data_IF_299566115705
#
_entry.id   IF_299566115705
#
_cell.length_a   1.000
_cell.length_b   1.000
_cell.length_c   1.000
_cell.angle_alpha   90.00
_cell.angle_beta   90.00
_cell.angle_gamma   90.00
#
_symmetry.space_group_name_H-M   'P 1'
#
loop_
_entity.id
_entity.type
_entity.pdbx_description
1 polymer ?
#
# COMPACT_ATOMS: atom_id res chain seq x y z
N UNK A 1 14.63 8.54 -37.81
CA UNK A 1 12.91 8.89 -36.74
C UNK A 1 13.79 9.14 -35.62
N UNK A 2 13.71 10.46 -35.81
CA UNK A 2 14.72 11.52 -34.36
C UNK A 2 13.71 10.28 -32.91
N UNK A 3 14.77 10.68 -32.08
CA UNK A 3 13.93 10.12 -30.47
C UNK A 3 13.04 11.32 -30.38
N UNK A 4 11.90 10.92 -29.42
CA UNK A 4 11.19 11.74 -28.92
C UNK A 4 12.06 12.68 -28.04
N UNK A 5 12.33 14.28 -28.52
CA UNK A 5 12.61 14.84 -27.53
C UNK A 5 12.33 14.88 -25.84
N UNK A 6 13.34 13.97 -25.26
CA UNK A 6 13.62 13.88 -23.89
C UNK A 6 12.61 15.94 -23.43
N UNK A 7 11.87 15.78 -22.98
CA UNK A 7 11.02 16.86 -22.44
C UNK A 7 12.07 18.39 -21.70
N UNK A 8 12.56 19.06 -22.91
CA UNK A 8 14.02 19.85 -22.56
C UNK A 8 13.79 20.70 -21.26
N UNK A 9 12.93 20.94 -20.30
CA UNK A 9 12.70 20.98 -18.91
C UNK A 9 13.42 19.88 -17.87
N UNK A 10 13.41 18.70 -18.16
CA UNK A 10 13.57 17.27 -17.52
C UNK A 10 14.89 17.12 -17.54
N UNK A 11 15.47 17.46 -19.07
CA UNK A 11 17.24 17.06 -19.12
C UNK A 11 17.78 17.24 -17.99
N UNK A 12 17.49 17.86 -16.94
CA UNK A 12 17.91 18.20 -16.12
C UNK A 12 18.12 17.44 -14.71
N UNK A 13 17.44 16.72 -14.70
CA UNK A 13 17.10 15.48 -13.73
C UNK A 13 17.74 14.34 -13.82
N UNK A 14 18.36 13.66 -13.41
CA UNK A 14 18.52 12.36 -13.49
C UNK A 14 17.81 11.20 -13.89
N UNK A 15 17.85 11.01 -15.75
CA UNK A 15 17.20 9.71 -15.81
C UNK A 15 17.92 8.49 -15.90
N UNK A 16 17.63 7.21 -15.06
CA UNK A 16 18.16 6.37 -14.92
C UNK A 16 17.43 4.57 -15.29
N UNK A 17 18.53 3.74 -15.12
CA UNK A 17 17.77 2.93 -14.86
C UNK A 17 17.04 2.49 -13.46
N UNK A 18 15.22 2.20 -13.63
CA UNK A 18 15.12 1.63 -12.39
C UNK A 18 15.16 0.40 -11.65
N UNK A 19 16.08 0.37 -11.15
CA UNK A 19 15.70 -1.29 -10.25
C UNK A 19 16.13 -1.51 -8.92
N UNK A 20 15.10 -0.88 -8.51
CA UNK A 20 15.05 -0.71 -6.81
C UNK A 20 15.83 -2.13 -6.00
N UNK A 21 16.83 -2.27 -5.29
CA UNK A 21 17.16 -2.98 -4.07
C UNK A 21 16.13 -3.36 -3.55
N UNK A 22 15.90 -2.05 -2.72
CA UNK A 22 14.78 -2.02 -1.27
C UNK A 22 13.33 -1.50 -1.83
N UNK A 23 12.29 -1.45 -0.87
CA UNK A 23 11.27 -1.15 -0.93
C UNK A 23 11.33 0.61 -0.41
N UNK A 24 12.34 0.82 0.18
CA UNK A 24 12.75 2.07 0.64
C UNK A 24 13.03 3.12 -0.65
N UNK A 25 14.02 2.55 -1.30
CA UNK A 25 14.50 2.50 -3.13
C UNK A 25 13.43 3.10 -3.98
N UNK A 26 12.58 2.10 -3.88
CA UNK A 26 11.52 1.96 -4.52
C UNK A 26 10.63 3.53 -4.07
N UNK A 27 10.33 3.52 -3.32
CA UNK A 27 9.54 4.77 -2.45
C UNK A 27 8.37 3.82 -2.20
N UNK A 28 7.06 4.63 -1.56
CA UNK A 28 5.78 4.92 -1.41
C UNK A 28 5.24 5.24 -1.92
N UNK A 29 4.27 5.14 -2.65
CA UNK A 29 3.16 5.75 -3.60
C UNK A 29 2.78 7.28 -3.02
N UNK A 30 2.41 8.23 -3.50
CA UNK A 30 1.56 9.15 -3.59
C UNK A 30 0.75 9.73 -4.15
N UNK A 31 -0.43 9.74 -3.30
CA UNK A 31 -2.20 9.98 -3.89
C UNK A 31 -2.33 11.35 -4.80
N UNK A 32 -1.25 11.71 -5.21
CA UNK A 32 -1.73 13.42 -6.03
C UNK A 32 -3.03 12.68 -7.10
N UNK A 33 -3.65 14.15 -6.87
CA UNK A 33 -4.82 14.45 -7.70
C UNK A 33 -4.46 15.12 -9.26
N UNK A 34 -2.96 15.59 -9.04
CA UNK A 34 -2.40 16.66 -10.28
C UNK A 34 -1.95 15.04 -11.29
N UNK A 35 -2.44 15.41 -12.80
CA UNK A 35 -2.27 14.27 -13.82
C UNK A 35 -0.92 13.67 -14.48
N UNK A 36 -0.18 14.98 -13.98
CA UNK A 36 1.45 14.88 -14.38
C UNK A 36 2.39 14.36 -13.34
N UNK A 37 1.69 14.21 -11.68
CA UNK A 37 2.46 13.70 -10.58
C UNK A 37 1.92 11.94 -10.53
N UNK A 38 0.33 11.68 -11.46
CA UNK A 38 -0.13 10.13 -11.27
C UNK A 38 0.72 9.06 -10.90
N UNK A 39 0.80 8.27 -10.60
CA UNK A 39 2.12 7.20 -9.49
C UNK A 39 3.40 7.73 -9.32
N UNK A 40 3.63 9.06 -8.66
CA UNK A 40 4.91 9.62 -8.25
C UNK A 40 4.95 8.96 -6.79
N UNK A 41 6.15 8.63 -6.29
CA UNK A 41 6.43 7.92 -5.06
C UNK A 41 7.46 8.58 -4.22
N UNK A 42 7.20 8.55 -3.42
CA UNK A 42 8.19 9.78 -2.16
C UNK A 42 9.58 8.36 -1.64
N UNK A 43 11.15 8.31 -1.68
CA UNK A 43 11.77 7.76 -0.87
C UNK A 43 12.52 9.20 -0.44
N UNK A 44 13.38 7.92 0.64
CA UNK A 44 14.93 9.04 1.32
C UNK A 44 15.80 8.61 -0.04
N UNK A 45 16.00 10.27 -0.09
CA UNK A 45 17.59 10.48 -0.85
C UNK A 45 18.45 10.66 -0.32
N UNK A 46 19.61 11.32 -0.53
CA UNK A 46 21.03 11.33 0.00
C UNK A 46 20.34 12.02 1.28
N UNK A 47 21.32 11.95 2.33
CA UNK A 47 21.17 12.36 3.49
C UNK A 47 19.95 12.75 4.14
N UNK A 48 18.92 11.60 3.84
CA UNK A 48 17.78 11.15 4.00
C UNK A 48 16.90 12.65 3.62
N UNK A 49 17.42 13.69 2.71
CA UNK A 49 16.15 14.45 2.38
C UNK A 49 15.00 13.91 1.45
N UNK A 50 13.76 14.05 1.24
CA UNK A 50 13.30 13.34 0.53
C UNK A 50 13.31 13.36 -0.75
N UNK A 51 12.89 12.80 -1.84
CA UNK A 51 13.05 12.59 -3.75
C UNK A 51 11.76 12.27 -3.93
N UNK A 52 11.36 12.92 -5.18
CA UNK A 52 10.09 12.68 -6.38
C UNK A 52 10.43 11.50 -7.52
N UNK A 53 10.25 10.53 -7.69
CA UNK A 53 9.99 9.19 -8.52
C UNK A 53 9.03 9.54 -9.34
N UNK A 54 9.22 9.78 -10.74
CA UNK A 54 8.14 9.72 -11.47
C UNK A 54 8.59 9.10 -12.60
N UNK A 55 7.28 8.20 -13.24
CA UNK A 55 7.58 7.22 -14.20
C UNK A 55 7.82 8.38 -15.53
N UNK A 56 8.60 7.71 -16.53
CA UNK A 56 9.09 8.65 -17.36
C UNK A 56 8.07 9.14 -18.03
N UNK A 57 7.60 9.92 -18.11
CA UNK A 57 6.10 10.57 -19.18
C UNK A 57 6.86 10.53 -20.88
N UNK A 58 7.94 10.16 -21.39
CA UNK A 58 7.85 9.75 -22.39
C UNK A 58 7.49 8.72 -22.65
N UNK A 59 7.31 7.73 -22.11
CA UNK A 59 7.12 6.05 -22.04
C UNK A 59 8.23 5.46 -22.01
N UNK A 60 9.00 5.90 -22.31
CA UNK A 60 10.59 5.20 -22.68
C UNK A 60 11.43 4.14 -21.26
N UNK A 61 12.14 3.37 -20.94
CA UNK A 61 12.66 2.71 -19.71
C UNK A 61 13.26 3.64 -19.13
N UNK A 62 12.35 3.82 -17.66
CA UNK A 62 13.23 4.63 -16.98
C UNK A 62 12.38 5.47 -15.53
N UNK A 63 12.83 6.18 -14.91
CA UNK A 63 12.16 7.09 -14.34
C UNK A 63 13.03 8.28 -13.46
N UNK A 64 12.75 9.39 -13.56
CA UNK A 64 12.97 10.33 -13.53
C UNK A 64 13.14 10.40 -11.54
N UNK A 65 13.91 11.13 -11.26
CA UNK A 65 14.51 11.29 -9.49
C UNK A 65 14.27 12.51 -9.95
N UNK A 66 13.71 13.25 -8.93
CA UNK A 66 14.05 14.76 -8.48
C UNK A 66 14.26 15.03 -7.12
N UNK A 67 14.60 15.83 -7.17
CA UNK A 67 14.79 16.62 -5.54
C UNK A 67 13.10 17.28 -5.20
N UNK A 68 13.16 17.10 -3.68
CA UNK A 68 12.33 17.92 -3.67
C UNK A 68 11.34 18.96 -4.04
N UNK A 69 12.45 19.73 -3.48
CA UNK A 69 12.15 21.39 -3.65
C UNK A 69 12.04 21.62 -5.72
N UNK A 70 11.86 20.43 -6.32
CA UNK A 70 11.97 20.76 -7.41
C UNK A 70 10.64 20.46 -8.09
N UNK A 71 9.75 20.24 -7.24
CA UNK A 71 8.47 19.74 -7.69
C UNK A 71 7.62 21.24 -8.82
N UNK A 72 7.75 22.08 -7.90
CA UNK A 72 6.82 23.77 -8.98
C UNK A 72 7.55 23.87 -10.21
N UNK A 73 8.53 23.07 -10.77
CA UNK A 73 9.62 22.85 -11.80
C UNK A 73 9.14 21.91 -12.40
N UNK A 74 8.28 21.03 -12.65
CA UNK A 74 7.60 20.00 -13.16
C UNK A 74 6.03 20.20 -13.63
N UNK A 75 5.12 20.82 -12.69
CA UNK A 75 3.71 21.44 -12.63
C UNK A 75 3.48 22.15 -11.82
N UNK A 76 2.24 22.85 -11.92
CA UNK A 76 1.37 23.60 -10.80
C UNK A 76 0.39 22.37 -10.44
N UNK A 77 0.84 22.29 -9.28
CA UNK A 77 0.17 20.95 -8.36
C UNK A 77 -1.46 21.63 -8.49
N UNK A 78 -2.04 20.71 -7.63
CA UNK A 78 -3.86 20.84 -7.16
C UNK A 78 -3.52 21.52 -5.07
N UNK A 79 -4.43 22.21 -4.93
CA UNK A 79 -4.07 22.71 -3.54
C UNK A 79 -4.20 21.57 -2.49
N UNK A 80 -4.87 20.33 -3.07
CA UNK A 80 -4.52 18.82 -2.24
C UNK A 80 -3.33 18.51 -2.34
N UNK A 81 -2.31 18.68 -3.59
CA UNK A 81 -1.07 17.81 -4.01
C UNK A 81 -0.23 18.98 -2.77
N UNK A 82 -0.20 20.24 -2.83
CA UNK A 82 0.41 21.01 -2.24
C UNK A 82 0.54 20.78 -0.85
N UNK A 83 -1.07 20.63 -0.12
CA UNK A 83 -0.92 20.02 1.14
C UNK A 83 -0.18 18.80 1.79
N UNK A 84 -0.83 17.76 0.79
CA UNK A 84 0.19 16.48 0.74
C UNK A 84 1.53 16.49 0.43
N UNK A 85 2.25 17.32 -0.53
CA UNK A 85 3.31 17.53 -0.50
C UNK A 85 4.13 17.96 0.95
N UNK A 86 3.65 18.78 1.70
CA UNK A 86 4.34 19.59 2.85
C UNK A 86 4.24 18.41 3.95
N UNK A 87 2.99 18.08 4.15
CA UNK A 87 2.59 16.64 4.99
C UNK A 87 3.84 15.74 5.21
N UNK A 88 3.80 15.09 3.83
CA UNK A 88 4.86 13.94 3.62
C UNK A 88 5.97 14.36 3.61
N UNK A 89 6.73 15.21 3.80
CA UNK A 89 8.25 15.94 3.77
C UNK A 89 8.47 15.97 4.84
N UNK A 90 7.44 16.13 6.35
CA UNK A 90 7.61 15.89 7.66
C UNK A 90 7.77 14.54 8.31
N UNK A 91 7.34 13.39 7.53
CA UNK A 91 7.00 12.58 8.17
C UNK A 91 8.67 11.62 8.76
N UNK A 92 8.63 11.23 10.11
CA UNK A 92 9.53 10.66 10.64
C UNK A 92 10.39 9.64 10.32
N UNK A 93 8.99 8.97 9.32
CA UNK A 93 9.56 7.70 8.87
C UNK A 93 8.68 7.46 7.49
N UNK A 94 9.37 7.15 6.30
CA UNK A 94 8.16 6.56 5.59
C UNK A 94 8.00 5.33 5.02
N UNK A 95 6.72 4.96 5.42
CA UNK A 95 5.87 4.06 5.22
C UNK A 95 4.69 3.85 4.39
N UNK A 96 3.84 3.29 3.71
CA UNK A 96 2.47 3.17 3.52
C UNK A 96 1.80 3.12 4.23
N UNK A 97 1.55 3.36 5.19
CA UNK A 97 0.83 3.47 6.25
C UNK A 97 1.49 4.88 6.72
N UNK A 98 2.53 4.96 6.91
CA UNK A 98 2.31 6.77 7.28
C UNK A 98 2.23 7.65 6.68
N UNK A 99 2.44 7.61 4.64
CA UNK A 99 2.13 8.33 4.11
C UNK A 99 0.05 8.04 3.64
N UNK A 100 -0.16 7.02 3.83
CA UNK A 100 -1.81 6.37 3.80
C UNK A 100 -2.58 7.62 4.95
N UNK A 101 -2.32 7.69 6.26
CA UNK A 101 -2.05 8.95 7.13
C UNK A 101 -2.45 10.00 6.78
N UNK A 102 -1.08 10.36 6.57
CA UNK A 102 -1.17 11.96 6.11
C UNK A 102 -1.97 12.43 5.13
N UNK A 103 -2.13 11.16 4.00
CA UNK A 103 -3.27 11.83 2.67
C UNK A 103 -4.17 11.41 3.35
N UNK A 104 -5.09 10.77 3.96
CA UNK A 104 -6.14 10.83 4.89
C UNK A 104 -6.53 11.99 5.34
N UNK A 105 -5.36 12.67 5.91
CA UNK A 105 -5.60 13.82 6.95
C UNK A 105 -5.55 14.94 6.01
N UNK A 106 -5.25 15.22 4.87
CA UNK A 106 -4.96 16.31 3.92
C UNK A 106 -6.32 15.75 3.37
N UNK A 107 -6.74 15.12 2.78
CA UNK A 107 -8.31 14.62 2.28
C UNK A 107 -9.40 14.89 3.00
N UNK A 108 -8.97 15.05 4.45
CA UNK A 108 -10.42 15.39 5.52
C UNK A 108 -10.36 16.93 5.28
N UNK A 109 -9.28 17.40 5.26
CA UNK A 109 -9.43 18.67 5.47
C UNK A 109 -10.25 20.06 4.04
N UNK A 110 -11.06 18.62 3.03
CA UNK A 110 -11.79 18.97 1.91
C UNK A 110 -10.87 19.41 0.47
N UNK A 111 -9.64 19.56 0.77
CA UNK A 111 -8.97 20.48 -0.26
C UNK A 111 -8.93 19.40 -1.68
N UNK A 112 -9.93 18.12 -2.01
CA UNK A 112 -9.70 17.21 -2.81
C UNK A 112 -11.41 16.94 -3.32
N UNK A 113 -12.07 17.96 -2.51
CA UNK A 113 -13.71 18.09 -2.22
C UNK A 113 -14.50 17.07 -1.32
N UNK A 114 -15.69 17.57 -1.17
CA UNK A 114 -16.82 17.02 -0.14
C UNK A 114 -16.53 15.12 0.22
N UNK A 115 -16.73 14.45 -1.02
CA UNK A 115 -16.63 13.34 -1.44
C UNK A 115 -15.54 12.60 -0.97
N UNK A 116 -13.91 12.94 -1.35
CA UNK A 116 -13.36 12.51 -0.38
C UNK A 116 -12.38 12.55 1.07
N UNK A 117 -13.50 13.73 1.57
CA UNK A 117 -13.38 14.19 2.75
C UNK A 117 -14.04 13.43 3.54
N UNK A 118 -15.69 12.88 3.28
CA UNK A 118 -16.29 12.08 3.92
C UNK A 118 -15.49 10.51 3.97
N UNK A 119 -14.95 10.43 2.23
CA UNK A 119 -14.50 8.79 2.48
C UNK A 119 -13.00 8.83 3.58
N UNK A 120 -12.44 9.80 3.39
CA UNK A 120 -11.25 9.97 4.59
C UNK A 120 -11.85 9.76 6.18
N UNK A 121 -12.72 10.62 6.46
CA UNK A 121 -13.03 10.30 7.53
C UNK A 121 -13.68 8.95 8.24
N UNK A 122 -14.64 8.94 7.03
CA UNK A 122 -15.32 6.92 6.92
C UNK A 122 -13.89 6.06 7.08
N UNK A 123 -13.01 5.98 6.14
CA UNK A 123 -11.81 5.36 6.48
C UNK A 123 -10.89 4.86 7.70
N UNK A 124 -11.00 6.91 8.84
CA UNK A 124 -10.53 6.53 9.81
C UNK A 124 -10.99 5.99 10.38
N UNK A 125 -12.56 6.45 10.69
CA UNK A 125 -13.80 5.42 11.50
C UNK A 125 -13.50 4.07 11.41
N UNK A 126 -13.68 3.47 10.17
CA UNK A 126 -13.33 2.45 10.03
C UNK A 126 -12.02 1.78 10.46
N UNK A 127 -10.61 2.16 10.49
CA UNK A 127 -9.64 1.75 11.27
C UNK A 127 -9.54 1.67 12.29
N UNK A 128 -10.02 2.39 13.29
CA UNK A 128 -10.72 2.94 14.82
C UNK A 128 -11.27 1.50 15.17
N UNK A 129 -12.64 1.60 14.19
CA UNK A 129 -13.33 0.11 14.48
C UNK A 129 -12.53 -1.20 14.69
N UNK A 130 -12.07 -1.46 13.09
CA UNK A 130 -11.13 -2.17 13.12
C UNK A 130 -10.01 -2.83 14.16
N UNK A 131 -8.97 -1.68 14.54
CA UNK A 131 -8.36 -1.89 15.60
C UNK A 131 -9.01 -2.21 17.01
N UNK A 132 -9.98 -1.68 17.35
CA UNK A 132 -10.66 -2.40 18.89
C UNK A 132 -11.01 -3.60 18.23
N UNK A 133 -11.43 -4.21 17.19
CA UNK A 133 -12.08 -5.62 17.11
C UNK A 133 -10.66 -6.34 16.87
N UNK A 134 -9.41 -5.89 16.28
CA UNK A 134 -7.73 -6.77 16.30
C UNK A 134 -7.77 -6.77 18.16
N UNK A 135 -8.03 -6.19 19.03
CA UNK A 135 -7.47 -6.12 19.81
C UNK A 135 -8.52 -7.15 20.93
N UNK A 136 -9.43 -6.81 20.77
CA UNK A 136 -10.27 -8.05 21.61
C UNK A 136 -10.22 -9.33 21.07
N UNK A 137 -10.24 -9.43 19.99
CA UNK A 137 -9.41 -11.04 19.38
C UNK A 137 -8.47 -11.44 19.95
N UNK A 138 -7.12 -10.30 20.15
CA UNK A 138 -5.82 -10.88 20.53
C UNK A 138 -6.12 -10.65 22.10
N UNK A 139 -7.14 -9.92 22.59
CA UNK A 139 -7.42 -10.70 24.46
C UNK A 139 -8.00 -11.95 24.58
N UNK A 140 -9.24 -12.52 23.26
CA UNK A 140 -9.89 -13.91 23.57
C UNK A 140 -8.75 -14.93 23.24
N UNK A 141 -8.02 -14.33 22.12
CA UNK A 141 -7.00 -15.51 21.73
C UNK A 141 -6.02 -16.22 23.40
N UNK A 142 -5.71 -14.46 23.66
CA UNK A 142 -4.91 -14.90 24.77
C UNK A 142 -5.11 -15.53 25.47
N UNK A 143 -6.44 -15.59 26.44
CA UNK A 143 -7.19 -16.56 27.45
C UNK A 143 -6.90 -18.26 26.68
N UNK A 144 -7.38 -18.35 25.41
CA UNK A 144 -8.06 -19.29 24.76
C UNK A 144 -6.71 -20.49 24.96
N UNK A 145 -5.28 -19.38 24.51
CA UNK A 145 -4.11 -19.92 24.04
C UNK A 145 -3.11 -20.47 26.29
N UNK A 146 -3.80 -19.99 27.05
CA UNK A 146 -3.58 -20.19 28.28
C UNK A 146 -4.91 -21.14 28.94
N UNK A 147 -5.92 -21.08 27.99
CA UNK A 147 -6.78 -23.06 28.72
C UNK A 147 -7.36 -23.20 27.48
N UNK A 148 -6.29 -24.08 26.89
CA UNK A 148 -6.71 -25.10 25.67
C UNK A 148 -7.81 -25.67 25.94
N UNK A 149 -8.22 -26.11 27.19
CA UNK A 149 -8.96 -27.13 27.24
C UNK A 149 -10.30 -26.86 27.50
N UNK A 150 -10.49 -25.38 27.87
CA UNK A 150 -11.83 -25.07 27.80
C UNK A 150 -12.57 -24.94 29.21
N UNK A 151 -11.45 -25.59 30.35
CA UNK A 151 -12.28 -25.89 31.62
C UNK A 151 -12.51 -24.62 32.28
N UNK A 152 -12.50 -23.40 32.09
CA UNK A 152 -12.73 -21.81 32.38
C UNK A 152 -14.44 -21.62 32.36
N UNK A 153 -14.78 -21.13 32.82
CA UNK A 153 -16.48 -20.60 32.49
C UNK A 153 -16.47 -19.90 31.40
N UNK A 154 -17.80 -20.16 30.24
CA UNK A 154 -17.87 -19.79 28.99
C UNK A 154 -18.05 -18.08 29.23
N UNK A 155 -16.45 -17.35 28.18
CA UNK A 155 -16.83 -15.98 27.83
C UNK A 155 -18.64 -15.72 27.25
N UNK A 156 -19.04 -14.69 28.38
CA UNK A 156 -20.52 -14.07 26.88
C UNK A 156 -20.16 -13.72 26.48
N UNK A 157 -20.70 -13.42 24.78
CA UNK A 157 -20.57 -12.19 24.21
C UNK A 157 -20.95 -10.96 24.08
N UNK A 158 -19.89 -10.03 24.17
CA UNK A 158 -19.89 -8.88 24.55
C UNK A 158 -19.58 -8.13 26.01
N UNK A 159 -19.28 -9.16 26.86
CA UNK A 159 -18.82 -8.73 28.30
C UNK A 159 -17.18 -8.78 28.45
N UNK A 160 -17.27 -7.44 27.61
CA UNK A 160 -15.47 -7.30 27.45
C UNK A 160 -15.21 -7.08 28.98
N UNK A 161 -15.75 -6.52 30.18
CA UNK A 161 -14.77 -6.19 31.37
C UNK A 161 -14.22 -7.63 31.61
N UNK A 162 -15.34 -9.05 31.69
CA UNK A 162 -14.90 -9.98 32.15
C UNK A 162 -13.71 -10.16 31.27
N UNK A 163 -13.67 -10.63 29.91
CA UNK A 163 -12.46 -10.72 28.92
C UNK A 163 -11.62 -9.96 29.76
N UNK A 164 -11.10 -8.45 29.57
CA UNK A 164 -10.17 -7.72 30.09
C UNK A 164 -9.51 -8.65 31.62
N UNK A 165 -10.33 -8.82 32.48
CA UNK A 165 -10.12 -9.54 33.73
C UNK A 165 -9.48 -10.36 33.31
N UNK A 166 -9.83 -11.25 32.39
CA UNK A 166 -9.18 -12.93 32.64
C UNK A 166 -7.80 -12.76 31.44
N UNK A 167 -7.78 -11.70 30.66
CA UNK A 167 -6.73 -11.49 30.30
C UNK A 167 -5.45 -11.42 30.92
N UNK A 168 -5.85 -10.07 31.75
CA UNK A 168 -4.83 -9.73 32.91
C UNK A 168 -4.43 -10.68 33.83
N UNK A 169 -5.38 -11.82 34.40
CA UNK A 169 -5.25 -12.81 35.16
C UNK A 169 -4.56 -13.66 34.59
N UNK A 170 -4.45 -14.19 33.01
CA UNK A 170 -3.27 -14.72 32.39
C UNK A 170 -2.19 -14.35 31.97
N UNK A 171 -2.03 -12.93 32.58
CA UNK A 171 -0.58 -12.56 31.89
C UNK A 171 0.15 -12.13 33.23
N UNK A 172 -0.75 -12.12 34.31
CA UNK A 172 -0.03 -12.34 35.85
C UNK A 172 0.19 -13.87 36.30
N UNK A 173 -0.33 -14.59 35.41
CA UNK A 173 0.22 -16.53 35.84
C UNK A 173 0.95 -16.74 35.30
N UNK A 174 1.46 -16.57 33.59
CA UNK A 174 2.08 -16.78 33.36
C UNK A 174 3.77 -15.61 33.48
N UNK A 175 3.55 -15.16 33.50
CA UNK A 175 4.45 -14.26 34.53
C UNK A 175 5.80 -15.11 35.47
N UNK A 176 6.74 -15.40 34.65
CA UNK A 176 8.01 -16.32 34.81
C UNK A 176 9.47 -15.36 35.59
N UNK A 177 9.18 -14.45 35.00
CA UNK A 177 10.27 -13.03 35.24
C UNK A 177 9.28 -11.81 35.94
N UNK A 178 10.37 -10.82 36.16
CA UNK A 178 9.83 -9.51 36.57
C UNK A 178 10.49 -8.60 36.00
N UNK A 179 11.23 -8.58 34.82
CA UNK A 179 11.10 -7.70 33.79
C UNK A 179 10.16 -6.90 32.92
N UNK A 180 8.86 -7.39 32.83
CA UNK A 180 8.05 -7.23 32.08
C UNK A 180 6.55 -7.26 33.22
N UNK A 181 5.93 -5.99 33.51
CA UNK A 181 4.90 -5.80 34.20
C UNK A 181 3.51 -6.10 33.18
N UNK A 182 2.33 -6.97 34.31
CA UNK A 182 1.14 -6.94 33.78
C UNK A 182 0.57 -5.97 33.02
N UNK A 183 0.78 -4.72 33.73
CA UNK A 183 0.15 -3.45 32.80
C UNK A 183 0.76 -3.22 31.27
N UNK A 184 2.40 -3.36 31.36
CA UNK A 184 2.95 -3.37 30.18
C UNK A 184 2.67 -4.39 29.07
N UNK A 185 2.57 -5.26 29.70
CA UNK A 185 2.66 -6.31 28.71
C UNK A 185 0.69 -6.19 28.08
N UNK A 186 -0.51 -6.16 28.92
CA UNK A 186 -1.26 -5.58 28.49
C UNK A 186 -1.23 -4.67 27.53
N UNK A 187 -0.98 -3.21 27.74
CA UNK A 187 -0.40 -2.13 26.96
C UNK A 187 0.14 -2.58 25.20
N UNK A 188 0.92 -3.61 25.50
CA UNK A 188 1.43 -4.39 24.66
C UNK A 188 0.60 -4.87 23.17
N UNK A 189 -0.20 -5.62 23.83
CA UNK A 189 -1.79 -6.24 23.21
C UNK A 189 -2.32 -4.45 22.41
N UNK A 190 -2.79 -3.83 23.08
CA UNK A 190 -3.34 -3.18 22.32
C UNK A 190 -2.01 -1.92 21.33
N UNK A 191 -1.45 -1.97 21.60
CA UNK A 191 -0.35 -1.44 20.57
C UNK A 191 0.52 -2.53 19.18
N UNK A 192 0.12 -4.04 19.59
CA UNK A 192 0.14 -5.17 18.81
C UNK A 192 -1.22 -4.86 17.90
N UNK A 193 -2.34 -4.79 18.70
CA UNK A 193 -3.36 -4.49 17.47
C UNK A 193 -3.39 -3.24 16.65
N UNK A 194 -2.93 -2.04 16.72
CA UNK A 194 -2.43 -1.65 15.96
C UNK A 194 -1.78 -1.66 14.86
N UNK A 195 -0.89 -2.28 15.22
CA UNK A 195 0.25 -2.88 14.13
C UNK A 195 -0.45 -4.03 13.38
N UNK A 196 -1.03 -4.98 13.81
CA UNK A 196 -1.78 -6.36 13.04
C UNK A 196 -3.24 -5.53 12.43
N UNK A 197 -3.77 -4.75 12.80
CA UNK A 197 -5.10 -4.16 12.10
C UNK A 197 -5.01 -4.55 10.21
N UNK A 198 -4.01 -3.93 9.77
CA UNK A 198 -4.20 -4.08 8.56
C UNK A 198 -4.41 -5.20 7.72
N UNK A 199 -3.73 -6.06 8.47
CA UNK A 199 -3.69 -7.18 8.43
C UNK A 199 -4.41 -8.58 8.49
N UNK A 200 -5.14 -7.94 9.57
CA UNK A 200 -6.13 -8.47 10.17
C UNK A 200 -6.26 -9.87 10.75
N UNK A 201 -6.69 -10.90 11.25
CA UNK A 201 -6.41 -12.09 12.50
C UNK A 201 -6.99 -13.37 11.29
N UNK A 202 -6.58 -14.24 11.70
CA UNK A 202 -6.62 -15.70 10.89
C UNK A 202 -7.95 -16.03 10.80
N UNK A 203 -8.73 -16.55 9.90
CA UNK A 203 -10.16 -16.96 9.42
C UNK A 203 -11.02 -15.52 9.76
N UNK A 204 -10.91 -14.07 9.67
CA UNK A 204 -11.75 -13.58 9.08
C UNK A 204 -10.71 -12.34 8.44
N UNK A 205 -10.78 -12.57 7.08
CA UNK A 205 -9.74 -12.02 6.00
C UNK A 205 -10.50 -10.61 5.77
N UNK A 206 -11.61 -10.63 6.07
CA UNK A 206 -12.71 -9.81 5.05
C UNK A 206 -13.06 -8.75 5.89
N UNK A 207 -12.80 -8.45 6.89
CA UNK A 207 -12.87 -7.32 7.62
C UNK A 207 -11.51 -5.93 7.24
N UNK A 208 -10.46 -6.57 7.73
CA UNK A 208 -9.06 -6.20 7.31
C UNK A 208 -8.52 -5.71 6.02
N UNK A 209 -7.78 -4.36 6.17
CA UNK A 209 -7.90 -3.38 4.97
C UNK A 209 -6.84 -4.32 3.88
N UNK A 210 -6.16 -5.04 3.80
CA UNK A 210 -5.01 -5.83 3.19
C UNK A 210 -5.78 -6.50 2.47
N UNK A 211 -6.54 -7.74 3.34
CA UNK A 211 -6.95 -8.85 2.01
C UNK A 211 -7.59 -8.18 1.38
N UNK A 212 -8.97 -7.26 2.06
CA UNK A 212 -9.54 -6.53 1.09
C UNK A 212 -9.23 -6.12 -0.58
N UNK A 213 -7.81 -5.14 -0.13
CA UNK A 213 -7.68 -4.66 -1.21
C UNK A 213 -6.96 -6.23 -2.11
N UNK A 214 -6.16 -7.34 -1.30
CA UNK A 214 -5.96 -8.52 -2.28
C UNK A 214 -7.84 -8.96 -2.83
N UNK A 215 -8.37 -9.01 -2.36
CA UNK A 215 -9.56 -9.31 -3.18
C UNK A 215 -10.28 -7.92 -4.30
N UNK A 216 -9.96 -7.20 -4.14
CA UNK A 216 -9.98 -5.82 -4.84
C UNK A 216 -9.45 -5.92 -6.56
N UNK A 217 -7.82 -6.61 -6.21
CA UNK A 217 -6.89 -6.63 -6.89
C UNK A 217 -7.87 -7.56 -7.82
N UNK A 218 -8.24 -8.80 -7.45
CA UNK A 218 -8.78 -10.13 -8.24
C UNK A 218 -9.78 -9.56 -9.05
N UNK A 219 -10.56 -9.21 -8.45
CA UNK A 219 -11.89 -8.69 -9.22
C UNK A 219 -11.55 -7.67 -10.44
N UNK A 220 -10.60 -6.76 -10.04
CA UNK A 220 -10.53 -5.70 -10.82
C UNK A 220 -9.62 -6.46 -12.36
N UNK A 221 -8.61 -7.35 -12.17
CA UNK A 221 -8.48 -8.62 -12.70
C UNK A 221 -8.90 -9.34 -13.66
N UNK A 222 -10.15 -10.14 -12.78
CA UNK A 222 -11.46 -10.93 -13.60
C UNK A 222 -12.23 -9.81 -15.09
N UNK A 223 -12.31 -8.63 -14.36
CA UNK A 223 -12.83 -7.58 -14.68
C UNK A 223 -12.38 -7.42 -16.63
N UNK A 224 -10.46 -7.17 -16.20
CA UNK A 224 -9.52 -6.90 -17.52
C UNK A 224 -10.17 -7.86 -18.21
N UNK A 225 -9.51 -9.29 -17.45
CA UNK A 225 -9.85 -10.75 -18.67
C UNK A 225 -10.99 -10.50 -19.30
N UNK A 226 -11.97 -10.08 -18.87
CA UNK A 226 -13.73 -10.41 -19.49
C UNK A 226 -12.86 -8.83 -20.73
N UNK A 227 -12.89 -8.17 -20.27
CA UNK A 227 -12.73 -7.10 -21.35
C UNK A 227 -11.74 -7.02 -22.15
N UNK A 228 -10.90 -7.97 -22.41
CA UNK A 228 -9.99 -8.63 -23.33
C UNK A 228 -10.27 -8.96 -24.43
N UNK A 229 -11.62 -9.98 -24.34
CA UNK A 229 -12.25 -10.40 -25.32
C UNK A 229 -12.69 -9.33 -26.96
N UNK A 230 -13.08 -8.47 -26.37
CA UNK A 230 -13.32 -7.20 -27.46
C UNK A 230 -12.24 -6.11 -28.02
N UNK A 231 -11.23 -6.54 -26.99
CA UNK A 231 -9.75 -5.24 -26.97
C UNK A 231 -8.78 -5.43 -28.05
N UNK A 232 -8.19 -4.62 -28.53
CA UNK A 232 -6.85 -4.53 -29.30
C UNK A 232 -6.10 -5.55 -28.77
N UNK A 233 -5.34 -5.51 -29.82
CA UNK A 233 -3.69 -5.97 -29.29
C UNK A 233 -2.57 -5.30 -28.25
N UNK A 234 -3.03 -4.10 -28.61
CA UNK A 234 -2.37 -3.16 -27.61
C UNK A 234 -2.42 -3.37 -26.37
N UNK A 235 -3.99 -3.26 -25.70
CA UNK A 235 -5.03 -3.20 -25.18
C UNK A 235 -4.83 -5.05 -24.21
N UNK A 236 -4.59 -6.03 -24.69
CA UNK A 236 -4.87 -7.06 -24.31
C UNK A 236 -3.06 -7.46 -23.91
N UNK A 237 -2.40 -6.43 -24.17
CA UNK A 237 -0.77 -6.52 -24.12
C UNK A 237 -0.65 -5.89 -22.70
N UNK A 238 -1.26 -4.77 -22.38
CA UNK A 238 -1.11 -4.18 -20.98
C UNK A 238 -2.15 -5.07 -19.81
N UNK A 239 -3.44 -5.64 -20.65
CA UNK A 239 -3.95 -6.55 -19.63
C UNK A 239 -3.02 -7.70 -18.95
N UNK A 240 -2.41 -8.24 -19.88
CA UNK A 240 -1.54 -9.12 -19.76
C UNK A 240 -0.37 -8.69 -18.85
N UNK A 241 0.04 -7.71 -19.19
CA UNK A 241 1.04 -6.83 -18.10
C UNK A 241 0.65 -6.99 -16.69
N UNK A 242 -0.86 -6.42 -16.66
CA UNK A 242 -1.32 -5.95 -15.40
C UNK A 242 -1.57 -7.35 -14.51
N UNK A 243 -2.48 -8.02 -15.19
CA UNK A 243 -2.32 -9.70 -14.53
C UNK A 243 -0.89 -10.23 -14.14
N UNK A 244 -0.26 -10.35 -14.81
CA UNK A 244 1.12 -10.99 -14.22
C UNK A 244 1.89 -9.93 -13.37
N UNK A 245 1.88 -8.78 -13.21
CA UNK A 245 1.96 -8.28 -12.13
C UNK A 245 1.14 -8.35 -10.56
N UNK A 246 -0.37 -8.33 -11.07
CA UNK A 246 -1.03 -8.46 -9.86
C UNK A 246 -1.25 -10.18 -9.31
N UNK A 247 -0.50 -10.97 -10.16
CA UNK A 247 -0.34 -12.50 -9.60
C UNK A 247 0.94 -12.56 -8.91
N UNK A 248 1.92 -11.97 -9.33
CA UNK A 248 3.09 -11.91 -8.47
C UNK A 248 2.88 -11.50 -7.35
N UNK A 249 2.41 -9.97 -7.03
CA UNK A 249 2.07 -9.30 -6.20
C UNK A 249 1.37 -10.43 -5.05
N UNK A 250 -0.11 -10.87 -5.42
CA UNK A 250 -0.88 -11.40 -5.06
C UNK A 250 0.05 -12.80 -4.24
N UNK A 251 0.95 -13.38 -5.36
CA UNK A 251 1.54 -14.51 -4.10
C UNK A 251 2.58 -14.19 -3.43
N UNK A 252 3.54 -13.01 -3.15
CA UNK A 252 3.82 -12.58 -2.64
C UNK A 252 3.01 -11.72 -1.01
N UNK A 253 2.11 -11.42 -1.00
CA UNK A 253 1.08 -11.17 -0.37
C UNK A 253 0.56 -12.16 0.33
N UNK A 254 0.20 -13.01 0.21
CA UNK A 254 -0.26 -14.54 0.67
C UNK A 254 1.08 -14.95 1.44
N UNK A 255 2.22 -15.31 1.10
CA UNK A 255 3.28 -15.78 1.95
C UNK A 255 3.48 -14.54 3.09
N UNK A 256 3.50 -13.52 3.04
CA UNK A 256 3.54 -12.21 4.05
C UNK A 256 2.71 -12.09 4.77
N UNK A 257 1.09 -12.68 4.40
CA UNK A 257 0.59 -12.35 5.67
C UNK A 257 0.52 -13.77 6.22
N UNK A 258 0.51 -15.28 5.87
CA UNK A 258 0.99 -16.89 6.36
C UNK A 258 1.99 -16.02 7.60
N UNK A 259 3.08 -15.28 7.23
CA UNK A 259 4.32 -15.46 8.08
C UNK A 259 3.31 -14.45 9.14
N UNK A 260 3.12 -12.81 9.21
CA UNK A 260 2.28 -12.37 9.94
C UNK A 260 1.34 -13.07 10.94
N UNK A 261 0.60 -13.76 10.17
CA UNK A 261 -0.30 -14.57 10.85
C UNK A 261 0.51 -15.70 11.91
N UNK A 262 1.61 -16.49 11.65
CA UNK A 262 2.15 -17.17 12.23
C UNK A 262 2.47 -16.46 13.42
N UNK A 263 2.70 -15.04 14.00
CA UNK A 263 3.45 -14.65 14.90
C UNK A 263 2.34 -14.25 15.88
N UNK A 264 1.02 -15.05 15.59
CA UNK A 264 -0.29 -14.85 16.95
C UNK A 264 -0.09 -15.99 17.60
N UNK A 265 0.30 -17.46 16.59
CA UNK A 265 0.71 -18.67 17.60
C UNK A 265 0.94 -18.52 18.77
N UNK A 266 1.46 -17.86 19.39
CA UNK A 266 2.11 -17.80 20.77
C UNK A 266 2.32 -16.31 21.02
N UNK A 267 1.45 -16.03 21.65
CA UNK A 267 0.54 -14.13 21.62
C UNK A 267 1.67 -13.99 23.36
N UNK A 268 2.41 -14.95 23.73
CA UNK A 268 2.60 -14.39 25.06
C UNK A 268 3.88 -14.36 24.45
N UNK A 269 4.70 -15.08 23.91
CA UNK A 269 6.10 -14.84 23.55
C UNK A 269 6.02 -13.70 22.60
N UNK A 270 5.08 -12.95 21.56
CA UNK A 270 5.10 -11.79 20.89
C UNK A 270 4.92 -10.82 21.75
N UNK A 271 3.90 -10.60 22.52
CA UNK A 271 4.28 -9.45 23.78
C UNK A 271 5.61 -9.36 24.34
N UNK A 272 5.94 -10.50 24.83
CA UNK A 272 7.31 -10.05 25.16
C UNK A 272 8.38 -9.54 24.33
N UNK A 273 8.58 -10.27 23.23
CA UNK A 273 9.40 -9.32 21.92
C UNK A 273 8.88 -8.33 21.89
N UNK A 274 7.87 -7.97 21.63
CA UNK A 274 7.32 -6.64 21.21
C UNK A 274 7.94 -5.76 22.38
N UNK A 275 8.16 -6.14 23.19
CA UNK A 275 8.60 -5.41 24.30
C UNK A 275 9.93 -4.99 24.51
N UNK A 276 10.60 -6.04 24.13
CA UNK A 276 12.00 -6.07 24.15
C UNK A 276 12.19 -5.25 22.87
N UNK A 277 11.97 -5.58 22.01
CA UNK A 277 12.60 -5.39 20.21
C UNK A 277 11.21 -5.18 19.25
N UNK A 278 10.62 -3.83 19.48
CA UNK A 278 9.24 -3.85 18.99
C UNK A 278 9.79 -3.46 17.00
N UNK A 279 10.60 -3.28 16.71
CA UNK A 279 11.03 -2.99 15.06
C UNK A 279 10.81 -4.11 14.45
N UNK A 280 11.74 -5.37 14.48
CA UNK A 280 11.35 -6.53 13.54
C UNK A 280 9.86 -6.78 13.76
N UNK A 281 8.91 -6.72 14.31
CA UNK A 281 7.56 -7.17 14.28
C UNK A 281 7.18 -6.41 13.79
N UNK A 282 6.76 -4.74 13.74
CA UNK A 282 6.79 -3.92 13.39
C UNK A 282 6.67 -4.02 11.66
N UNK A 283 8.44 -4.22 11.35
CA UNK A 283 8.82 -4.57 9.81
C UNK A 283 8.20 -5.59 9.37
N UNK A 284 7.88 -6.62 10.11
CA UNK A 284 7.15 -8.16 9.62
C UNK A 284 5.45 -7.73 9.29
N UNK A 285 4.89 -7.41 10.63
CA UNK A 285 4.00 -6.63 10.03
C UNK A 285 3.11 -5.56 8.41
N UNK A 286 4.72 -4.52 8.41
CA UNK A 286 4.38 -3.95 7.51
C UNK A 286 4.82 -4.55 6.15
N UNK A 287 5.46 -5.54 5.81
CA UNK A 287 5.41 -6.26 4.74
C UNK A 287 4.24 -6.72 3.84
N UNK A 288 3.05 -6.46 3.95
CA UNK A 288 1.86 -7.02 2.81
C UNK A 288 1.60 -5.33 2.71
N UNK A 289 1.99 -4.82 3.33
CA UNK A 289 1.46 -3.15 2.87
C UNK A 289 2.93 -2.62 1.86
N UNK A 290 3.91 -2.99 1.98
CA UNK A 290 4.59 -2.27 0.95
C UNK A 290 4.53 -2.95 -0.50
N UNK A 291 4.46 -4.37 0.29
CA UNK A 291 4.00 -5.34 -1.30
C UNK A 291 2.45 -4.54 -1.97
N UNK A 292 1.64 -4.53 -1.23
CA UNK A 292 0.42 -3.89 -2.07
C UNK A 292 0.61 -2.29 -2.40
N UNK A 293 1.52 -1.22 -2.39
CA UNK A 293 1.67 -0.02 -2.20
C UNK A 293 1.40 0.41 -4.08
N UNK A 294 0.62 0.80 -4.66
CA UNK A 294 0.06 1.41 -5.57
C UNK A 294 -0.80 0.82 -6.03
N UNK A 295 -1.16 -0.54 -5.44
CA UNK A 295 -2.57 -1.16 -5.92
C UNK A 295 -4.24 -0.92 -5.89
N UNK A 296 -4.27 0.15 -5.27
CA UNK A 296 -5.06 1.24 -4.67
C UNK A 296 -5.38 2.07 -5.54
N UNK A 297 -4.48 2.64 -6.01
CA UNK A 297 -4.55 3.93 -6.98
C UNK A 297 -4.72 2.84 -8.34
N UNK A 298 -4.47 2.03 -9.41
CA UNK A 298 -4.48 1.04 -10.40
C UNK A 298 -5.77 0.50 -10.40
N UNK A 299 -6.40 0.02 -9.10
CA UNK A 299 -8.08 -0.63 -9.00
C UNK A 299 -8.84 0.87 -8.64
N UNK A 300 -8.63 2.01 -8.58
CA UNK A 300 -9.18 3.25 -8.52
C UNK A 300 -9.28 3.62 -9.56
N UNK A 301 -8.29 4.13 -10.63
CA UNK A 301 -8.83 3.60 -11.63
C UNK A 301 -9.68 3.26 -13.05
N UNK A 302 -8.96 1.94 -12.90
CA UNK A 302 -10.58 0.97 -13.42
C UNK A 302 -11.68 1.14 -12.85
N UNK A 303 -11.70 1.44 -11.54
CA UNK A 303 -13.57 1.64 -11.09
C UNK A 303 -13.63 2.98 -11.79
N UNK A 304 -13.25 3.74 -11.76
CA UNK A 304 -13.62 5.10 -12.04
C UNK A 304 -13.47 5.44 -13.18
N UNK A 305 -13.20 4.56 -14.35
CA UNK A 305 -13.13 4.84 -16.02
C UNK A 305 -14.38 4.14 -16.32
N UNK A 306 -15.04 5.47 -17.53
CA UNK A 306 -16.47 4.93 -17.93
C UNK A 306 -16.00 4.37 -19.22
N UNK A 307 -16.60 3.33 -19.80
CA UNK A 307 -16.63 2.81 -21.01
C UNK A 307 -15.67 3.22 -22.20
N UNK A 308 -15.68 4.77 -22.50
CA UNK A 308 -15.03 5.53 -23.44
C UNK A 308 -14.09 5.75 -23.00
N UNK A 309 -13.30 5.47 -21.66
CA UNK A 309 -12.17 6.25 -21.36
C UNK A 309 -11.57 5.07 -20.68
N UNK A 310 -11.58 3.79 -20.98
CA UNK A 310 -11.27 2.24 -20.44
C UNK A 310 -9.75 2.14 -20.85
N UNK A 311 -9.49 2.58 -22.09
CA UNK A 311 -8.18 2.29 -22.94
C UNK A 311 -7.05 3.13 -22.45
N UNK A 312 -7.23 4.41 -21.94
CA UNK A 312 -6.82 5.26 -21.73
C UNK A 312 -6.27 5.17 -20.15
N UNK A 313 -7.65 4.79 -18.78
CA UNK A 313 -7.09 4.36 -17.78
C UNK A 313 -5.85 2.95 -17.88
N UNK A 314 -6.36 2.24 -18.99
CA UNK A 314 -5.57 0.93 -19.11
C UNK A 314 -3.96 1.03 -19.03
N UNK A 315 -4.08 1.96 -19.88
CA UNK A 315 -2.69 2.91 -19.89
C UNK A 315 -1.77 3.58 -18.88
N UNK A 316 -2.28 4.25 -18.10
CA UNK A 316 -2.25 4.94 -16.65
C UNK A 316 -1.70 3.29 -15.99
N UNK A 317 -3.00 2.95 -15.78
CA UNK A 317 -2.86 1.80 -14.70
C UNK A 317 -1.33 0.67 -15.19
N UNK A 318 -1.36 0.36 -16.40
CA UNK A 318 0.28 -0.04 -16.88
C UNK A 318 1.55 0.36 -16.38
N UNK A 319 1.15 1.92 -16.75
CA UNK A 319 2.76 2.74 -16.69
C UNK A 319 2.97 3.04 -15.09
N UNK A 320 1.53 2.56 -14.21
CA UNK A 320 1.83 2.15 -12.43
C UNK A 320 2.40 1.25 -12.18
N UNK A 321 2.33 0.12 -12.70
CA UNK A 321 2.40 -1.44 -12.30
C UNK A 321 3.49 -1.35 -11.23
N UNK A 322 3.62 -1.94 -10.31
CA UNK A 322 4.83 -1.60 -8.92
C UNK A 322 5.57 -2.40 -9.50
N UNK A 323 7.46 -2.44 -9.67
CA UNK A 323 8.70 -3.24 -9.89
C UNK A 323 8.59 -3.35 -7.99
N UNK A 324 8.90 -4.98 -8.07
CA UNK A 324 9.20 -6.04 -6.81
C UNK A 324 10.65 -5.82 -6.80
N UNK A 325 11.18 -5.39 -5.74
CA UNK A 325 12.97 -4.68 -5.21
C UNK A 325 13.24 -6.32 -4.75
N UNK A 326 14.83 -6.10 -5.21
CA UNK A 326 15.69 -7.31 -4.97
C UNK A 326 15.68 -7.60 -3.55
N UNK A 327 14.82 -7.35 -2.62
CA UNK A 327 15.21 -8.09 -1.44
C UNK A 327 13.83 -8.81 -1.06
N UNK A 328 12.41 -8.63 -1.88
CA UNK A 328 11.43 -9.36 -1.33
C UNK A 328 11.93 -10.93 -1.88
N UNK A 329 13.11 -11.03 -2.32
CA UNK A 329 13.42 -12.49 -2.83
C UNK A 329 14.07 -13.36 -0.91
N UNK A 330 14.61 -12.01 -0.40
CA UNK A 330 14.89 -12.36 1.02
C UNK A 330 13.89 -12.71 2.18
N UNK A 331 12.60 -12.08 1.29
CA UNK A 331 11.26 -12.68 2.38
C UNK A 331 11.13 -14.11 2.13
N UNK A 332 10.80 -14.46 0.72
CA UNK A 332 10.28 -15.52 0.22
C UNK A 332 10.90 -16.99 -0.41
N UNK A 333 10.78 -17.79 0.28
CA UNK A 333 11.36 -18.96 0.11
C UNK A 333 11.18 -19.96 -0.72
N UNK A 334 10.59 -19.13 -2.47
CA UNK A 334 10.55 -19.45 -3.46
C UNK A 334 11.42 -18.48 -4.76
N UNK A 335 11.44 -19.51 -5.68
CA UNK A 335 12.04 -19.09 -6.74
C UNK A 335 11.48 -17.42 -7.00
N UNK A 336 12.11 -16.04 -6.45
CA UNK A 336 11.18 -15.17 -6.50
C UNK A 336 12.16 -14.61 -7.33
N UNK A 337 13.26 -14.83 -7.53
CA UNK A 337 14.23 -14.04 -8.62
C UNK A 337 14.21 -14.10 -10.06
N UNK A 338 13.33 -15.60 -10.41
CA UNK A 338 13.00 -16.10 -11.82
C UNK A 338 11.61 -15.18 -12.02
N UNK A 339 10.58 -15.20 -11.41
CA UNK A 339 9.24 -14.43 -11.28
C UNK A 339 9.42 -13.06 -11.38
N UNK A 340 10.51 -12.61 -10.53
CA UNK A 340 10.47 -10.78 -10.29
C UNK A 340 11.30 -10.22 -12.35
N UNK A 341 12.54 -11.07 -12.54
CA UNK A 341 12.84 -10.98 -13.55
C UNK A 341 12.21 -10.90 -15.14
N UNK A 342 11.09 -11.86 -14.82
CA UNK A 342 10.06 -12.31 -15.65
C UNK A 342 8.89 -11.17 -16.28
N UNK A 343 8.46 -10.73 -14.69
CA UNK A 343 7.77 -9.45 -14.35
C UNK A 343 8.27 -8.24 -14.82
N UNK A 344 9.95 -7.86 -14.50
CA UNK A 344 10.78 -6.73 -15.06
C UNK A 344 11.00 -6.80 -16.58
N UNK A 345 10.92 -7.88 -17.42
CA UNK A 345 11.29 -8.07 -18.48
C UNK A 345 9.91 -7.92 -19.14
N UNK A 346 8.71 -8.20 -18.85
CA UNK A 346 7.47 -7.80 -19.64
C UNK A 346 7.34 -6.91 -19.45
N UNK A 347 7.48 -5.70 -18.36
CA UNK A 347 7.73 -4.16 -18.15
C UNK A 347 8.20 -3.42 -18.85
N UNK A 348 9.82 -4.23 -19.21
CA UNK A 348 10.61 -3.40 -20.35
C UNK A 348 9.96 -3.90 -21.94
N UNK A 349 9.69 -4.50 -22.23
CA UNK A 349 8.89 -4.73 -23.00
C UNK A 349 7.90 -4.03 -23.60
N UNK A 350 6.85 -3.86 -22.78
CA UNK A 350 5.23 -3.16 -23.00
C UNK A 350 6.39 -1.49 -23.14
N UNK A 351 7.30 -0.96 -22.13
CA UNK A 351 7.49 0.10 -22.60
C UNK A 351 8.26 0.92 -23.99
N UNK A 352 8.89 0.03 -24.41
CA UNK A 352 9.39 -0.46 -25.74
C UNK A 352 8.07 -0.70 -27.24
N UNK A 353 7.16 -0.96 -26.43
CA UNK A 353 6.34 -1.13 -27.76
C UNK A 353 5.08 -0.09 -27.92
N UNK A 354 4.97 0.80 -26.40
CA UNK A 354 4.10 1.69 -26.34
C UNK A 354 4.57 2.71 -26.62
N UNK A 355 3.97 3.43 -28.06
CA UNK A 355 4.61 4.95 -28.47
C UNK A 355 3.80 6.15 -27.37
N UNK A 356 4.88 7.26 -27.36
CA UNK A 356 4.53 8.33 -26.35
C UNK A 356 3.22 8.96 -25.79
N UNK A 357 2.78 8.62 -25.05
CA UNK A 357 1.49 8.90 -24.44
C UNK A 357 1.18 10.43 -25.17
N UNK A 358 1.36 10.67 -26.39
CA UNK A 358 0.57 12.25 -26.78
C UNK A 358 -0.31 12.70 -25.51
N UNK A 359 -1.34 12.22 -25.12
CA UNK A 359 -2.18 12.64 -24.17
C UNK A 359 -2.23 13.86 -23.04
N UNK A 360 -1.04 13.72 -22.10
CA UNK A 360 -0.79 14.27 -21.02
C UNK A 360 -0.92 16.39 -21.49
N UNK A 361 -0.82 16.91 -22.82
CA UNK A 361 -0.66 18.08 -23.08
C UNK A 361 -2.24 18.16 -24.18
N UNK A 362 -3.37 17.15 -24.04
CA UNK A 362 -4.19 17.45 -25.31
C UNK A 362 -5.24 18.67 -24.29
N UNK A 363 -4.61 18.90 -23.14
CA UNK A 363 -5.68 20.48 -22.36
C UNK A 363 -6.87 19.41 -22.02
N UNK A 364 -7.07 18.42 -21.27
CA UNK A 364 -7.70 17.86 -20.62
C UNK A 364 -7.48 17.83 -19.37
N UNK A 365 -6.32 18.69 -18.90
CA UNK A 365 -5.89 18.76 -17.67
C UNK A 365 -6.98 18.72 -16.45
N UNK A 366 -8.18 19.11 -16.65
CA UNK A 366 -9.28 19.95 -15.57
C UNK A 366 -10.06 18.62 -15.39
N UNK A 367 -10.73 17.62 -16.86
CA UNK A 367 -11.04 16.42 -16.76
C UNK A 367 -10.26 15.30 -15.98
N UNK A 368 -9.33 15.34 -16.07
CA UNK A 368 -7.77 14.23 -15.12
C UNK A 368 -7.92 14.27 -14.21
N UNK A 369 -7.69 15.83 -13.44
CA UNK A 369 -7.80 16.30 -11.89
C UNK A 369 -8.88 15.94 -12.04
N UNK A 370 -10.45 16.40 -12.30
CA UNK A 370 -11.90 15.29 -11.68
C UNK A 370 -11.72 14.42 -11.78
N UNK A 371 -11.19 13.35 -12.31
CA UNK A 371 -10.95 11.54 -12.65
C UNK A 371 -10.01 11.61 -11.14
N UNK A 372 -9.44 12.17 -10.96
CA UNK A 372 -8.42 11.60 -10.12
C UNK A 372 -8.92 12.41 -8.80
N UNK A 373 -9.82 13.09 -8.11
CA UNK A 373 -10.10 13.79 -7.24
C UNK A 373 -11.50 12.73 -7.39
N UNK A 374 -12.15 12.24 -8.10
CA UNK A 374 -13.64 11.31 -8.19
C UNK A 374 -12.68 9.95 -7.22
N UNK A 375 -11.44 9.37 -8.06
CA UNK A 375 -11.03 8.32 -7.43
C UNK A 375 -10.74 8.30 -5.77
N UNK A 376 -10.06 9.51 -5.58
CA UNK A 376 -9.56 9.66 -3.75
C UNK A 376 -10.77 9.64 -3.07
N UNK A 377 -11.87 9.78 -3.44
CA UNK A 377 -13.57 9.25 -2.91
C UNK A 377 -13.73 7.47 -2.73
N UNK A 378 -12.77 6.79 -3.86
CA UNK A 378 -13.25 5.52 -4.04
C UNK A 378 -12.27 4.55 -3.58
N UNK A 379 -10.94 5.22 -3.26
CA UNK A 379 -9.62 4.35 -2.39
C UNK A 379 -10.00 5.11 -0.97
N UNK A 380 -10.51 4.28 -0.35
CA UNK A 380 -10.51 4.28 1.44
C UNK A 380 -9.81 3.03 2.12
#
# INVERSE_FOLDING_TARGET
>A
MAPPETLSWLARFEAGKYKPVTFLERGVVLPFTTPALLGGRIRPGERKTPELVLANPAGVEGVYILPWSGLPDVCTPTLHDRALWNRVAQLPMLTPRSVREASRAVAAEGLAGRAAARAAAEAERATRDACTFTHYHLLIELVRQADPNGQGEPLRPGDLKTLEQRARAVLVARRTDTSLSPAAAFEALAELAAVFEPCGLPGDPTRARLPRLGFEIAAVMEDLARWAEPAGPSERSCIRLLAEGAALTQHCVRAAMKEVHAQLGDLWMLVQRWRMTPEPIARLAARPEWLLDGWELICGLWRAAEEGHRPAALLDMAAMVPIMPAEVAEWMGFDAPGAMETHRTGLRHWRRMVQPNQDWMTGRLLELTARNETMRALCT
#
